data_IF_244532054585
#
_entry.id   IF_244532054585
#
_cell.length_a   1.000
_cell.length_b   1.000
_cell.length_c   1.000
_cell.angle_alpha   90.00
_cell.angle_beta   90.00
_cell.angle_gamma   90.00
#
_symmetry.space_group_name_H-M   'P 1'
#
loop_
_entity.id
_entity.type
_entity.pdbx_description
1 polymer ?
#
# COMPACT_ATOMS: atom_id res chain seq x y z
N UNK A 1 -2.86 20.85 -26.92
CA UNK A 1 -1.70 19.84 -26.36
C UNK A 1 -1.82 19.41 -25.70
N UNK A 2 -1.08 17.68 -24.93
CA UNK A 2 -1.22 16.82 -23.82
C UNK A 2 -0.11 17.53 -22.79
N UNK A 3 -0.67 17.80 -21.76
CA UNK A 3 0.54 18.57 -20.71
C UNK A 3 0.42 17.45 -19.63
N UNK A 4 1.45 16.73 -19.50
CA UNK A 4 1.43 15.97 -18.28
C UNK A 4 2.45 16.46 -17.27
N UNK A 5 2.51 16.50 -15.60
CA UNK A 5 3.04 16.94 -15.03
C UNK A 5 2.97 17.51 -13.69
N UNK A 6 4.57 17.09 -12.67
CA UNK A 6 3.96 16.52 -11.78
C UNK A 6 4.18 18.44 -10.96
N UNK A 7 3.19 18.72 -10.13
CA UNK A 7 3.00 19.47 -9.23
C UNK A 7 3.09 19.87 -7.47
N UNK A 8 3.40 20.93 -7.21
CA UNK A 8 3.12 20.70 -5.82
C UNK A 8 2.26 19.98 -5.15
N UNK A 9 1.14 20.47 -6.16
CA UNK A 9 -0.60 19.43 -5.57
C UNK A 9 -0.94 18.17 -5.77
N UNK A 10 0.14 17.49 -6.78
CA UNK A 10 -0.03 16.25 -7.22
C UNK A 10 0.46 16.14 -8.81
N UNK A 11 0.13 14.79 -9.76
CA UNK A 11 0.32 15.11 -11.13
C UNK A 11 -1.08 15.63 -11.29
N UNK A 12 -0.86 16.72 -12.65
CA UNK A 12 -1.69 17.12 -13.38
C UNK A 12 -1.61 16.98 -14.79
N UNK A 13 -2.73 16.45 -15.35
CA UNK A 13 -3.01 16.12 -16.96
C UNK A 13 -3.93 17.33 -17.22
N UNK A 14 -3.55 18.14 -18.80
CA UNK A 14 -4.25 18.91 -19.47
C UNK A 14 -4.32 18.84 -20.53
N UNK A 15 -5.55 18.59 -21.47
CA UNK A 15 -5.60 19.37 -22.42
C UNK A 15 -6.34 20.36 -23.09
N UNK A 16 -6.72 20.54 -24.05
CA UNK A 16 -7.54 21.79 -24.66
C UNK A 16 -9.29 21.63 -23.97
N UNK A 17 -9.75 20.22 -23.54
CA UNK A 17 -11.05 19.89 -23.33
C UNK A 17 -11.30 19.56 -21.52
N UNK A 18 -10.23 19.36 -20.83
CA UNK A 18 -9.93 18.43 -19.76
C UNK A 18 -8.93 18.57 -19.09
N UNK A 19 -9.25 18.47 -17.69
CA UNK A 19 -8.10 18.71 -16.33
C UNK A 19 -8.64 17.62 -15.41
N UNK A 20 -6.94 16.71 -15.41
CA UNK A 20 -7.34 15.72 -14.41
C UNK A 20 -6.06 15.89 -13.23
N UNK A 21 -6.94 16.02 -12.06
CA UNK A 21 -5.58 15.89 -11.28
C UNK A 21 -5.71 14.56 -10.74
N UNK A 22 -4.29 13.99 -10.42
CA UNK A 22 -3.92 12.51 -9.84
C UNK A 22 -3.39 12.57 -8.75
N UNK A 23 -4.55 11.95 -7.61
CA UNK A 23 -4.35 11.79 -5.96
C UNK A 23 -3.18 13.88 -6.31
N UNK A 24 -4.35 14.30 -6.23
CA UNK A 24 -4.25 15.62 -5.34
C UNK A 24 -3.98 15.76 -3.84
N UNK A 25 -2.75 16.70 -3.60
CA UNK A 25 -2.97 16.94 -2.14
C UNK A 25 -3.91 17.87 -1.63
N UNK A 26 -4.70 18.63 -2.23
CA UNK A 26 -5.92 19.86 -2.64
C UNK A 26 -6.84 19.24 -3.44
N UNK A 27 -7.93 19.08 -3.17
CA UNK A 27 -9.33 19.31 -4.29
C UNK A 27 -9.34 20.43 -4.83
N UNK A 28 -9.17 20.56 -6.73
CA UNK A 28 -9.52 21.32 -7.33
C UNK A 28 -10.39 21.27 -8.09
N UNK A 29 -11.41 22.87 -8.13
CA UNK A 29 -12.37 22.72 -8.79
C UNK A 29 -12.53 22.88 -10.49
N UNK A 30 -11.63 23.37 -10.89
CA UNK A 30 -11.10 23.40 -12.51
C UNK A 30 -10.98 21.82 -12.91
N UNK A 31 -11.22 20.97 -12.41
CA UNK A 31 -11.05 19.33 -13.36
C UNK A 31 -11.66 18.26 -12.57
N UNK A 32 -11.20 16.76 -13.23
CA UNK A 32 -11.74 15.73 -12.45
C UNK A 32 -10.31 15.72 -11.55
N UNK A 33 -10.83 14.92 -10.02
CA UNK A 33 -9.89 14.73 -8.98
C UNK A 33 -10.07 13.26 -8.87
N UNK A 34 -9.00 12.69 -9.26
CA UNK A 34 -8.42 11.16 -9.12
C UNK A 34 -7.81 11.34 -7.28
N UNK A 35 -8.53 9.84 -6.25
CA UNK A 35 -8.03 9.96 -5.54
C UNK A 35 -7.83 8.04 -5.81
N UNK A 36 -6.92 7.60 -5.79
CA UNK A 36 -6.18 6.39 -6.24
C UNK A 36 -6.53 5.31 -4.92
N UNK A 37 -6.23 5.56 -3.71
CA UNK A 37 -6.50 4.51 -2.48
C UNK A 37 -6.34 5.53 -1.21
N UNK A 38 -6.35 4.96 -0.30
CA UNK A 38 -6.76 5.97 0.94
C UNK A 38 -5.63 5.31 1.82
N UNK A 39 -4.38 5.56 1.15
CA UNK A 39 -3.16 6.03 2.32
C UNK A 39 -2.79 7.91 2.42
N UNK A 40 -2.23 8.44 3.38
CA UNK A 40 -1.78 9.62 3.37
C UNK A 40 -1.54 10.67 2.62
N UNK A 41 -0.39 9.64 2.23
CA UNK A 41 0.17 10.90 1.45
C UNK A 41 -0.51 10.40 -0.43
N UNK A 42 -1.56 9.88 -0.52
CA UNK A 42 -2.36 9.93 -1.55
C UNK A 42 -3.52 10.63 -0.98
N UNK A 43 -3.82 10.91 0.24
CA UNK A 43 -5.49 11.57 0.43
C UNK A 43 -5.13 13.34 0.50
N UNK A 44 -6.41 13.72 -0.18
CA UNK A 44 -6.35 15.10 -0.78
C UNK A 44 -6.91 15.96 1.04
N UNK A 45 -5.99 17.08 1.60
CA UNK A 45 -6.30 17.74 2.71
C UNK A 45 -7.15 18.62 2.42
N UNK A 46 -8.51 18.66 2.03
CA UNK A 46 -9.81 20.06 1.92
C UNK A 46 -9.41 20.15 0.03
N UNK A 47 -10.40 21.50 0.15
CA UNK A 47 -10.40 21.93 -1.18
C UNK A 47 -11.84 21.70 -1.76
N UNK A 48 -12.55 21.57 -2.93
CA UNK A 48 -13.66 21.14 -3.62
C UNK A 48 -13.51 21.15 -5.11
N UNK A 49 -14.41 20.28 -5.29
CA UNK A 49 -14.73 19.68 -6.88
C UNK A 49 -15.15 17.94 -7.22
N UNK A 50 -14.84 17.92 -8.77
CA UNK A 50 -15.60 16.39 -8.77
C UNK A 50 -14.45 15.70 -8.57
N UNK A 51 -14.70 14.53 -7.34
CA UNK A 51 -13.76 13.47 -7.08
C UNK A 51 -13.96 11.75 -8.01
N UNK A 52 -13.22 11.53 -8.77
CA UNK A 52 -13.76 9.76 -8.85
C UNK A 52 -12.70 9.28 -7.85
N UNK A 53 -13.60 8.26 -6.86
CA UNK A 53 -12.39 7.07 -6.35
C UNK A 53 -13.62 5.74 -5.98
N UNK A 54 -12.91 4.90 -5.46
CA UNK A 54 -13.25 3.55 -5.04
C UNK A 54 -14.50 3.84 -4.04
N UNK A 55 -15.45 3.06 -3.41
CA UNK A 55 -16.39 3.12 -2.59
C UNK A 55 -15.55 2.84 -1.06
N UNK A 56 -14.80 2.12 -1.10
CA UNK A 56 -14.01 1.26 -0.52
C UNK A 56 -12.87 2.34 0.10
N UNK A 57 -12.51 3.16 -0.73
CA UNK A 57 -11.54 4.24 -0.85
C UNK A 57 -11.95 5.50 0.19
N UNK A 58 -13.28 5.67 0.13
CA UNK A 58 -13.88 7.02 0.68
C UNK A 58 -14.18 6.33 1.69
N UNK A 59 -14.70 5.28 2.29
CA UNK A 59 -15.03 4.59 3.70
C UNK A 59 -14.12 4.62 4.67
N UNK A 60 -12.75 4.06 3.87
CA UNK A 60 -11.49 4.07 4.85
C UNK A 60 -10.77 5.34 4.67
N UNK A 61 -10.97 6.12 4.17
CA UNK A 61 -10.52 7.65 4.21
C UNK A 61 -11.82 8.25 5.25
N UNK A 62 -12.82 8.01 5.22
CA UNK A 62 -13.44 8.41 6.35
C UNK A 62 -13.17 8.20 8.26
N UNK A 63 -13.22 6.60 8.08
CA UNK A 63 -11.97 6.37 8.59
C UNK A 63 -11.01 6.97 9.94
N UNK A 64 -10.29 7.10 8.70
CA UNK A 64 -8.67 7.76 8.77
C UNK A 64 -9.02 9.91 9.50
N UNK A 65 -10.08 10.19 9.00
CA UNK A 65 -10.27 11.48 9.16
C UNK A 65 -10.23 12.08 7.71
N UNK A 66 -10.44 11.77 7.25
CA UNK A 66 -10.44 12.83 5.74
C UNK A 66 -12.27 12.35 4.89
N UNK A 67 -12.39 13.69 4.78
CA UNK A 67 -13.88 13.27 3.70
C UNK A 67 -14.14 14.24 2.87
N UNK A 68 -14.82 13.31 1.54
CA UNK A 68 -15.07 13.74 0.78
C UNK A 68 -15.86 13.14 -0.21
N UNK A 69 -16.87 13.42 -0.98
CA UNK A 69 -17.71 13.07 -1.89
C UNK A 69 -17.04 12.64 -3.23
N UNK A 70 -17.42 11.12 -3.72
CA UNK A 70 -16.21 10.83 -4.61
C UNK A 70 -17.55 9.80 -5.30
N UNK A 71 -17.16 9.88 -6.72
CA UNK A 71 -18.02 8.95 -7.69
C UNK A 71 -17.52 7.83 -8.02
N UNK A 72 -17.84 6.76 -8.01
CA UNK A 72 -17.26 5.38 -8.42
C UNK A 72 -17.01 5.14 -9.57
N UNK A 73 -17.80 5.63 -10.47
CA UNK A 73 -18.43 5.77 -12.15
C UNK A 73 -18.30 7.08 -12.82
N UNK A 74 -17.37 7.24 -13.49
CA UNK A 74 -17.62 8.56 -14.31
C UNK A 74 -17.34 8.04 -16.06
N UNK A 75 -18.27 8.64 -17.08
CA UNK A 75 -17.44 8.56 -18.58
C UNK A 75 -16.66 9.04 -18.71
N UNK A 76 -15.71 8.30 -19.80
CA UNK A 76 -14.72 8.43 -20.20
C UNK A 76 -13.07 7.96 -19.10
N UNK A 77 -13.78 7.63 -17.89
CA UNK A 77 -12.62 7.29 -16.95
C UNK A 77 -13.42 6.17 -16.32
N UNK A 78 -12.49 4.63 -16.41
CA UNK A 78 -12.26 3.40 -16.16
C UNK A 78 -11.29 3.45 -15.09
N UNK A 79 -12.29 3.09 -13.67
CA UNK A 79 -10.90 2.30 -12.54
C UNK A 79 -10.62 1.35 -12.10
N UNK A 80 -9.50 0.85 -12.59
CA UNK A 80 -8.70 -0.48 -12.17
C UNK A 80 -8.45 -1.07 -11.24
N UNK A 81 -8.47 -1.96 -10.76
CA UNK A 81 -8.03 -2.41 -9.67
C UNK A 81 -6.33 -2.65 -10.07
N UNK A 82 -6.04 -2.03 -8.65
CA UNK A 82 -4.62 -1.73 -8.63
C UNK A 82 -4.06 -3.05 -7.91
N UNK A 83 -5.04 -3.39 -7.29
CA UNK A 83 -4.39 -4.76 -6.10
C UNK A 83 -3.62 -4.10 -4.92
N UNK A 84 -2.93 -3.04 -4.78
CA UNK A 84 -2.46 -2.52 -3.41
C UNK A 84 -2.83 -2.61 -2.14
N UNK A 85 -4.25 -2.14 -2.18
CA UNK A 85 -4.88 -2.43 -0.55
C UNK A 85 -6.38 -2.72 -0.92
N UNK A 86 -7.39 -3.02 -0.20
CA UNK A 86 -8.86 -2.98 -0.20
C UNK A 86 -9.21 -1.76 -0.64
N UNK A 87 -9.79 -1.41 -2.27
CA UNK A 87 -10.58 -0.37 -2.87
C UNK A 87 -9.36 0.47 -3.55
N UNK A 88 -8.07 -0.41 -3.94
CA UNK A 88 -6.91 0.62 -4.41
C UNK A 88 -7.48 0.64 -5.99
N UNK A 89 -7.23 1.86 -6.56
CA UNK A 89 -7.70 1.89 -7.89
C UNK A 89 -6.57 2.66 -8.70
N UNK A 90 -6.08 2.37 -10.11
CA UNK A 90 -5.49 2.92 -11.08
C UNK A 90 -6.91 3.44 -11.92
N UNK A 91 -6.57 4.51 -12.74
CA UNK A 91 -7.34 5.40 -13.66
C UNK A 91 -6.90 5.44 -15.12
N UNK A 92 -7.99 4.61 -16.12
CA UNK A 92 -7.38 4.96 -17.28
C UNK A 92 -8.20 5.99 -17.78
N UNK A 93 -7.59 7.05 -18.60
CA UNK A 93 -8.65 7.95 -19.59
C UNK A 93 -7.51 8.47 -20.27
N UNK A 94 -8.36 8.68 -21.50
CA UNK A 94 -7.70 9.21 -22.59
C UNK A 94 -6.26 8.63 -23.12
N UNK A 95 -6.13 7.48 -23.21
CA UNK A 95 -4.81 6.52 -23.46
C UNK A 95 -4.15 6.66 -22.35
N UNK A 96 -4.30 7.22 -21.42
CA UNK A 96 -3.51 7.40 -20.02
C UNK A 96 -3.23 6.47 -19.30
N UNK A 97 -3.12 5.38 -18.62
CA UNK A 97 -3.22 4.47 -17.31
C UNK A 97 -2.19 4.96 -16.28
N UNK A 98 -2.70 5.60 -15.44
CA UNK A 98 -2.38 6.22 -13.97
C UNK A 98 -2.42 5.09 -12.56
N UNK A 99 -1.46 4.58 -12.11
CA UNK A 99 -1.35 3.31 -11.70
C UNK A 99 -1.61 3.42 -9.81
N UNK A 100 -1.43 4.68 -9.69
CA UNK A 100 -1.64 4.81 -7.96
C UNK A 100 -0.44 3.93 -7.77
N UNK A 101 -0.48 3.53 -6.60
CA UNK A 101 0.42 2.00 -6.00
C UNK A 101 -0.24 1.05 -6.23
N UNK A 102 0.47 -0.27 -7.05
CA UNK A 102 -0.27 -0.91 -7.87
C UNK A 102 0.57 -2.38 -6.93
N UNK A 103 0.06 -3.45 -7.57
CA UNK A 103 0.78 -4.73 -7.32
C UNK A 103 0.09 -5.79 -8.11
N UNK A 104 0.91 -6.45 -9.12
CA UNK A 104 0.66 -7.38 -10.17
C UNK A 104 0.37 -9.00 -9.58
N UNK A 105 0.75 -9.15 -8.35
CA UNK A 105 0.84 -10.95 -7.70
C UNK A 105 -0.64 -10.51 -6.58
N UNK A 106 -0.83 -12.05 -6.48
CA UNK A 106 -2.40 -12.27 -5.49
C UNK A 106 -1.29 -12.44 -4.48
N UNK A 107 -2.46 -11.40 -3.38
CA UNK A 107 -1.70 -11.94 -1.46
C UNK A 107 -2.70 -11.70 -0.64
N UNK A 108 -2.99 -12.82 -0.46
CA UNK A 108 -4.35 -12.83 0.88
C UNK A 108 -5.86 -12.85 0.41
N UNK A 109 -6.45 -12.08 0.79
CA UNK A 109 -7.88 -11.75 -0.48
C UNK A 109 -7.55 -10.69 -1.41
N UNK A 110 -6.68 -10.33 -1.88
CA UNK A 110 -6.20 -9.12 -3.04
C UNK A 110 -5.93 -9.64 -3.85
N UNK A 111 -6.50 -9.19 -5.23
CA UNK A 111 -6.36 -10.10 -6.42
C UNK A 111 -5.13 -9.09 -7.08
N UNK A 112 -4.39 -9.38 -7.83
CA UNK A 112 -3.40 -8.73 -8.53
C UNK A 112 -4.20 -7.68 -9.75
N UNK A 113 -3.18 -6.24 -10.21
CA UNK A 113 -3.81 -5.72 -11.15
C UNK A 113 -3.88 -6.25 -12.45
N UNK A 114 -4.74 -5.88 -13.19
CA UNK A 114 -4.89 -6.35 -14.29
C UNK A 114 -4.71 -4.88 -15.10
N UNK A 115 -3.75 -5.27 -16.05
CA UNK A 115 -2.97 -4.22 -16.97
C UNK A 115 -3.53 -3.75 -18.50
N UNK A 116 -4.05 -2.53 -17.94
CA UNK A 116 -5.30 -2.04 -19.30
C UNK A 116 -3.65 -1.68 -20.55
N UNK A 117 -4.35 -1.46 -21.85
CA UNK A 117 -3.59 -1.01 -22.81
C UNK A 117 -3.50 0.50 -22.37
N UNK A 118 -3.00 1.05 -22.63
CA UNK A 118 -2.36 2.69 -22.36
C UNK A 118 -1.78 3.10 -23.84
N UNK A 119 -1.17 4.11 -24.38
CA UNK A 119 -0.50 4.97 -24.58
C UNK A 119 0.80 5.45 -23.76
N UNK A 120 0.44 6.05 -23.06
CA UNK A 120 0.78 6.29 -21.26
C UNK A 120 0.79 5.57 -20.25
N UNK A 121 1.73 5.52 -19.51
CA UNK A 121 1.80 4.95 -18.72
C UNK A 121 2.29 5.49 -17.24
N UNK A 122 1.92 6.13 -16.59
CA UNK A 122 2.00 6.53 -15.45
C UNK A 122 2.32 5.82 -14.29
N UNK A 123 3.43 5.38 -13.41
CA UNK A 123 3.65 4.13 -12.49
C UNK A 123 4.43 4.53 -11.18
N UNK A 124 4.20 3.95 -10.03
CA UNK A 124 4.71 4.12 -8.91
C UNK A 124 6.21 3.07 -9.48
N UNK A 125 7.03 3.38 -8.81
CA UNK A 125 8.54 2.75 -8.49
C UNK A 125 8.86 2.48 -7.32
N UNK A 126 8.28 2.03 -6.22
CA UNK A 126 8.99 2.19 -5.10
C UNK A 126 9.77 1.24 -4.63
N UNK A 127 9.60 0.32 -5.70
CA UNK A 127 11.24 -0.78 -5.52
C UNK A 127 11.78 -1.21 -7.00
N UNK A 128 12.09 0.12 -7.87
CA UNK A 128 12.64 0.48 -8.75
C UNK A 128 13.51 -0.86 -9.21
N UNK A 129 14.61 -1.40 -8.10
CA UNK A 129 15.81 -1.21 -8.13
C UNK A 129 15.53 -3.26 -8.30
N UNK A 130 16.35 -3.92 -9.46
CA UNK A 130 16.40 -5.31 -9.21
C UNK A 130 17.19 -5.74 -8.10
N UNK A 131 17.05 -5.20 -7.13
CA UNK A 131 17.71 -5.77 -5.67
C UNK A 131 16.27 -6.26 -4.84
N UNK A 132 14.86 -5.51 -4.93
CA UNK A 132 13.55 -5.83 -4.76
C UNK A 132 13.12 -7.30 -5.72
N UNK A 133 13.66 -8.06 -5.47
CA UNK A 133 13.07 -9.43 -5.93
C UNK A 133 11.87 -9.91 -4.70
N UNK A 134 11.17 -9.90 -4.78
CA UNK A 134 10.16 -10.51 -3.75
C UNK A 134 10.36 -12.22 -3.41
N UNK A 135 10.14 -12.64 -2.35
CA UNK A 135 10.41 -14.39 -2.08
C UNK A 135 8.74 -14.52 -2.65
N UNK A 136 8.07 -15.67 -3.01
CA UNK A 136 6.81 -15.93 -3.17
C UNK A 136 5.83 -15.84 -1.91
N UNK A 137 5.02 -15.17 -1.52
CA UNK A 137 3.85 -15.30 -0.66
C UNK A 137 3.73 -16.56 0.27
N UNK A 138 3.84 -18.31 -0.67
CA UNK A 138 3.87 -18.99 0.02
C UNK A 138 5.12 -19.19 0.91
N UNK A 139 6.64 -19.06 0.29
CA UNK A 139 7.83 -18.96 1.42
C UNK A 139 7.80 -18.03 2.78
N UNK A 140 7.07 -16.64 2.37
CA UNK A 140 7.31 -16.07 3.30
C UNK A 140 6.44 -16.78 4.58
N UNK A 141 5.34 -17.08 4.07
CA UNK A 141 4.15 -17.86 5.35
C UNK A 141 4.92 -18.75 6.04
N UNK A 142 5.20 -19.92 4.91
CA UNK A 142 6.21 -21.26 5.64
C UNK A 142 7.31 -20.56 6.24
N UNK A 143 7.89 -19.70 6.18
CA UNK A 143 9.11 -19.33 6.78
C UNK A 143 8.56 -18.30 8.50
N UNK A 144 7.80 -17.92 8.77
CA UNK A 144 6.97 -17.02 9.20
C UNK A 144 6.14 -18.13 10.48
N UNK A 145 5.50 -19.17 10.02
CA UNK A 145 4.86 -20.35 10.60
C UNK A 145 6.07 -21.09 11.54
N UNK A 146 7.59 -21.45 10.92
CA UNK A 146 8.52 -21.55 11.43
C UNK A 146 8.92 -21.30 12.60
N UNK A 147 9.53 -19.70 12.53
CA UNK A 147 9.47 -19.06 13.21
C UNK A 147 8.33 -19.17 14.82
N UNK A 148 7.08 -18.66 14.19
CA UNK A 148 5.35 -19.04 15.30
C UNK A 148 5.99 -20.22 16.13
N UNK A 149 6.36 -20.92 15.41
CA UNK A 149 5.72 -22.77 15.56
C UNK A 149 7.04 -22.71 17.15
N UNK A 150 8.36 -22.23 16.48
CA UNK A 150 9.54 -22.56 17.56
C UNK A 150 8.98 -21.24 18.84
N UNK A 151 8.49 -20.06 18.67
CA UNK A 151 8.15 -19.23 19.87
C UNK A 151 7.35 -19.86 20.58
N UNK A 152 6.19 -20.57 19.80
CA UNK A 152 4.91 -21.14 20.28
C UNK A 152 5.54 -22.14 21.66
N UNK A 153 6.24 -23.29 20.64
CA UNK A 153 6.66 -24.45 21.88
C UNK A 153 7.30 -23.89 22.88
N UNK A 154 8.16 -22.68 22.89
CA UNK A 154 8.68 -22.09 24.15
C UNK A 154 8.04 -21.18 25.25
N UNK A 155 6.92 -21.03 24.67
CA UNK A 155 5.49 -20.29 25.17
C UNK A 155 6.09 -18.46 25.02
N UNK A 156 6.49 -18.56 23.95
CA UNK A 156 6.67 -16.79 23.77
C UNK A 156 5.50 -16.51 22.95
N UNK A 157 5.00 -15.64 23.31
CA UNK A 157 4.09 -14.49 22.34
C UNK A 157 4.85 -13.86 21.23
N UNK A 158 4.13 -13.71 20.38
CA UNK A 158 4.39 -12.86 18.76
C UNK A 158 3.81 -12.19 18.66
N UNK A 159 4.32 -11.16 18.33
CA UNK A 159 3.56 -9.52 17.77
C UNK A 159 4.22 -9.85 16.13
N UNK A 160 3.06 -9.57 15.38
CA UNK A 160 2.95 -9.32 13.84
C UNK A 160 3.22 -8.15 13.33
N UNK A 161 4.25 -7.37 12.94
CA UNK A 161 3.98 -6.16 12.52
C UNK A 161 3.67 -5.36 11.02
N UNK A 162 2.32 -5.31 10.77
CA UNK A 162 2.23 -4.41 9.58
C UNK A 162 1.78 -3.18 9.66
N UNK A 163 1.86 -2.15 8.13
CA UNK A 163 0.98 -0.46 8.45
C UNK A 163 -0.55 -1.39 8.56
N UNK A 164 -1.26 -0.21 9.54
CA UNK A 164 -2.59 -0.25 10.15
C UNK A 164 -3.70 -0.55 8.68
N UNK A 165 -3.08 -0.10 7.80
CA UNK A 165 -4.52 -0.14 6.34
C UNK A 165 -2.98 -0.65 5.57
N UNK A 166 -3.52 -1.96 4.99
CA UNK A 166 -3.59 -3.19 4.02
C UNK A 166 -2.80 -3.79 4.53
N UNK A 167 -1.43 -4.01 4.71
CA UNK A 167 -0.58 -5.06 5.37
C UNK A 167 -0.95 -5.60 6.49
N UNK A 168 -1.67 -5.05 7.86
CA UNK A 168 -2.02 -5.69 8.94
C UNK A 168 -3.47 -6.69 8.30
N UNK A 169 -3.93 -6.48 7.75
CA UNK A 169 -5.04 -7.11 7.03
C UNK A 169 -4.51 -8.35 6.14
N UNK A 170 -3.58 -8.17 5.55
CA UNK A 170 -3.20 -9.34 4.72
C UNK A 170 -2.61 -10.27 5.88
N UNK A 171 -1.90 -9.37 6.71
CA UNK A 171 -1.05 -10.52 7.80
C UNK A 171 -2.18 -10.98 8.49
N UNK A 172 -2.85 -10.68 8.89
CA UNK A 172 -4.59 -10.92 9.22
C UNK A 172 -4.99 -12.38 8.82
N UNK A 173 -5.42 -12.17 7.56
CA UNK A 173 -5.71 -13.21 6.92
C UNK A 173 -4.59 -14.49 7.10
N UNK A 174 -3.11 -14.17 6.34
CA UNK A 174 -2.18 -15.60 5.89
C UNK A 174 -2.26 -15.89 7.34
N UNK A 175 -2.25 -15.64 8.19
CA UNK A 175 -2.53 -16.41 9.85
C UNK A 175 -2.94 -16.13 10.64
N UNK A 176 -4.17 -16.52 10.19
CA UNK A 176 -5.54 -16.64 10.71
C UNK A 176 -5.51 -18.17 11.66
N UNK A 177 -4.67 -19.14 11.17
CA UNK A 177 -4.63 -20.58 11.97
C UNK A 177 -4.36 -20.57 13.03
N UNK A 178 -3.50 -19.53 13.84
CA UNK A 178 -2.72 -19.70 14.81
C UNK A 178 -3.72 -18.93 16.25
N UNK A 179 -3.80 -19.77 16.83
CA UNK A 179 -4.35 -19.37 18.51
C UNK A 179 -3.80 -19.77 19.80
N UNK A 180 -4.00 -18.41 21.16
CA UNK A 180 -5.49 -17.40 20.35
C UNK A 180 -4.70 -16.00 19.85
N UNK A 181 -4.97 -15.67 18.97
CA UNK A 181 -5.06 -14.53 17.94
C UNK A 181 -6.09 -13.07 18.71
N UNK A 182 -5.18 -12.05 18.76
CA UNK A 182 -5.92 -11.01 19.31
C UNK A 182 -5.14 -9.65 18.07
N UNK A 183 -5.87 -8.44 18.28
CA UNK A 183 -5.42 -7.40 17.31
C UNK A 183 -5.33 -6.78 17.81
N UNK A 184 -4.24 -5.57 17.57
CA UNK A 184 -3.93 -4.14 18.19
C UNK A 184 -5.62 -3.27 18.27
N UNK A 185 -5.86 -2.27 18.80
CA UNK A 185 -7.11 -2.27 18.49
C UNK A 185 -7.42 -1.25 17.43
N UNK A 186 -6.12 -0.68 16.55
CA UNK A 186 -6.69 -0.01 15.45
C UNK A 186 -6.47 -0.70 14.35
N UNK A 187 -6.01 -2.14 14.26
CA UNK A 187 -5.62 -3.41 13.64
C UNK A 187 -7.29 -3.57 13.38
N UNK A 188 -7.81 -4.19 14.64
CA UNK A 188 -9.10 -4.36 15.05
C UNK A 188 -10.20 -3.32 13.88
N UNK A 189 -10.40 -2.12 14.40
CA UNK A 189 -11.21 -1.28 13.35
C UNK A 189 -10.85 -1.18 12.22
N UNK A 190 -9.89 -1.21 11.40
CA UNK A 190 -9.32 -1.14 9.74
C UNK A 190 -10.13 -2.90 9.44
N UNK A 191 -9.76 -3.87 10.61
CA UNK A 191 -10.10 -5.68 10.16
C UNK A 191 -11.81 -5.77 9.96
N UNK A 192 -12.72 -4.59 11.15
CA UNK A 192 -13.98 -4.94 10.78
C UNK A 192 -14.68 -3.98 9.68
N UNK A 193 -13.89 -2.58 9.73
CA UNK A 193 -13.88 -2.61 7.88
C UNK A 193 -13.90 -3.64 6.74
N UNK A 194 -12.85 -4.05 7.11
CA UNK A 194 -13.08 -5.00 5.86
C UNK A 194 -13.54 -6.35 5.64
N UNK A 195 -14.11 -6.23 6.63
CA UNK A 195 -15.23 -7.47 6.88
C UNK A 195 -16.49 -6.64 6.07
N UNK A 196 -17.28 -5.52 6.12
CA UNK A 196 -17.67 -4.99 5.93
C UNK A 196 -18.36 -4.83 4.50
N UNK A 197 -16.46 -4.96 3.32
CA UNK A 197 -16.74 -4.88 2.36
C UNK A 197 -16.95 -6.74 1.70
N UNK A 198 -16.99 -7.44 2.78
CA UNK A 198 -16.86 -8.92 2.56
C UNK A 198 -15.96 -9.52 2.24
N UNK A 199 -14.86 -9.06 2.82
CA UNK A 199 -13.41 -9.56 3.35
C UNK A 199 -13.55 -10.67 4.71
N UNK A 200 -12.69 -11.63 4.14
CA UNK A 200 -13.04 -13.06 5.23
C UNK A 200 -11.33 -12.95 6.47
N UNK A 201 -12.00 -12.10 6.74
CA UNK A 201 -10.85 -11.86 7.96
C UNK A 201 -11.17 -12.23 9.34
N UNK A 202 -10.63 -13.10 9.59
CA UNK A 202 -11.17 -13.55 11.43
C UNK A 202 -11.57 -12.43 12.25
N UNK A 203 -12.93 -12.77 12.17
CA UNK A 203 -13.41 -12.05 13.77
C UNK A 203 -12.65 -12.20 15.45
N UNK A 204 -11.71 -10.74 15.47
CA UNK A 204 -10.95 -11.52 17.06
C UNK A 204 -11.08 -9.63 18.02
N UNK A 205 -10.69 -10.25 19.05
CA UNK A 205 -11.01 -9.38 20.02
C UNK A 205 -9.73 -7.97 20.02
N UNK A 206 -9.95 -7.57 20.38
CA UNK A 206 -8.59 -5.90 20.57
C UNK A 206 -7.85 -6.20 21.66
N UNK A 207 -6.53 -5.61 21.51
CA UNK A 207 -5.58 -5.22 22.35
C UNK A 207 -6.14 -4.71 24.00
N UNK A 208 -7.14 -4.08 23.79
CA UNK A 208 -7.54 -3.41 24.95
C UNK A 208 -8.28 -4.45 26.19
N UNK A 209 -8.99 -4.99 25.33
CA UNK A 209 -10.36 -6.42 25.89
C UNK A 209 -9.51 -7.26 26.10
N UNK A 210 -8.22 -7.38 25.42
CA UNK A 210 -7.57 -9.08 25.87
C UNK A 210 -6.37 -8.64 27.14
N UNK A 211 -6.54 -7.31 27.04
CA UNK A 211 -5.77 -6.83 28.78
C UNK A 211 -6.79 -6.72 29.84
N UNK A 212 -7.61 -6.17 29.28
CA UNK A 212 -8.42 -5.91 30.75
C UNK A 212 -8.77 -7.63 31.15
N UNK A 213 -9.11 -8.26 30.24
CA UNK A 213 -9.79 -9.27 31.01
C UNK A 213 -8.40 -10.44 31.16
N UNK A 214 -7.20 -10.22 31.30
CA UNK A 214 -6.01 -11.06 31.79
C UNK A 214 -5.75 -12.22 30.88
N UNK A 215 -5.94 -12.16 29.65
CA UNK A 215 -6.10 -12.93 28.47
C UNK A 215 -4.40 -13.17 27.97
N UNK A 216 -3.92 -11.68 28.03
CA UNK A 216 -2.33 -11.44 27.64
C UNK A 216 -1.59 -11.84 28.91
N UNK A 217 -1.47 -12.74 29.79
CA UNK A 217 -1.06 -13.16 31.10
C UNK A 217 -1.30 -14.66 30.72
N UNK A 218 -2.00 -15.20 29.79
CA UNK A 218 -2.14 -16.56 28.98
C UNK A 218 -1.50 -16.65 27.87
N UNK A 219 -0.24 -16.70 28.01
CA UNK A 219 1.10 -17.32 26.93
C UNK A 219 1.10 -18.22 26.61
N UNK A 220 1.37 -19.12 24.92
CA UNK A 220 1.69 -17.70 24.25
C UNK A 220 0.47 -17.36 23.56
N UNK A 221 0.17 -16.35 22.42
CA UNK A 221 -0.49 -15.84 21.69
C UNK A 221 0.23 -15.09 20.72
N UNK A 222 -0.81 -14.68 19.32
CA UNK A 222 -0.24 -14.06 18.24
C UNK A 222 -1.03 -12.83 18.82
N UNK A 223 -0.57 -11.63 18.01
CA UNK A 223 -1.07 -10.00 17.89
C UNK A 223 -0.40 -9.29 16.71
N UNK A 224 -1.77 -9.01 16.08
CA UNK A 224 -1.29 -7.95 14.20
C UNK A 224 -1.04 -7.07 15.08
N UNK A 225 -0.21 -6.48 14.56
CA UNK A 225 -0.03 -5.10 15.34
C UNK A 225 0.40 -3.83 14.09
N UNK A 226 -0.09 -1.96 14.08
CA UNK A 226 0.64 -1.60 13.36
C UNK A 226 2.27 -1.83 13.81
N UNK A 227 2.90 -1.26 12.35
CA UNK A 227 4.71 -1.09 12.37
C UNK A 227 4.46 -0.16 13.22
N UNK A 228 5.16 -0.04 14.13
CA UNK A 228 5.86 0.82 15.63
C UNK A 228 7.37 0.62 15.79
N UNK A 229 7.86 1.55 16.06
CA UNK A 229 9.34 1.65 16.49
C UNK A 229 9.54 0.91 17.92
N UNK A 230 10.47 0.35 18.07
CA UNK A 230 11.28 -0.38 19.39
C UNK A 230 11.18 0.86 20.37
N UNK A 231 10.83 1.96 20.44
CA UNK A 231 10.93 3.01 21.40
C UNK A 231 9.31 3.36 21.40
N UNK A 232 8.46 2.89 20.70
CA UNK A 232 7.08 2.84 21.24
C UNK A 232 6.89 2.56 22.90
N UNK A 233 5.87 3.20 23.03
CA UNK A 233 5.55 2.39 24.60
C UNK A 233 4.93 0.88 24.68
N UNK A 234 3.97 1.01 23.66
CA UNK A 234 3.10 -0.27 23.24
C UNK A 234 4.32 -1.17 22.99
N UNK A 235 5.40 -1.02 22.08
CA UNK A 235 6.37 -2.67 22.31
C UNK A 235 7.24 -2.84 23.12
N UNK A 236 7.54 -1.38 23.90
CA UNK A 236 8.35 -2.06 25.09
C UNK A 236 7.16 -2.69 26.15
N UNK A 237 6.38 -2.23 26.05
CA UNK A 237 5.17 -2.88 27.32
C UNK A 237 5.15 -4.49 26.96
N UNK A 238 5.19 -4.58 25.66
CA UNK A 238 4.36 -6.09 25.01
C UNK A 238 6.01 -6.76 25.19
N UNK A 239 7.13 -6.19 25.07
CA UNK A 239 8.73 -6.80 25.14
C UNK A 239 8.97 -7.21 26.51
N UNK A 240 8.54 -6.33 27.70
CA UNK A 240 9.10 -6.15 29.24
C UNK A 240 8.53 -6.43 29.69
N UNK A 241 6.88 -6.79 30.16
CA UNK A 241 6.32 -7.72 30.59
C UNK A 241 5.74 -8.75 30.17
N UNK A 242 5.64 -9.43 28.72
CA UNK A 242 5.12 -10.45 28.30
C UNK A 242 6.21 -11.33 27.71
N UNK A 243 7.00 -10.81 27.42
CA UNK A 243 8.32 -11.14 26.65
C UNK A 243 8.14 -11.45 25.34
N UNK A 244 7.29 -10.54 24.40
CA UNK A 244 6.97 -11.29 23.34
C UNK A 244 8.24 -10.67 22.31
N UNK A 245 7.86 -11.09 21.00
CA UNK A 245 9.17 -11.30 19.87
C UNK A 245 8.19 -10.58 18.62
N UNK A 246 9.30 -9.34 18.16
CA UNK A 246 8.35 -9.03 16.83
C UNK A 246 8.88 -9.51 15.82
N UNK A 247 8.11 -9.67 14.89
CA UNK A 247 8.44 -9.77 13.22
C UNK A 247 7.63 -8.87 12.32
N UNK A 248 8.81 -7.83 11.87
CA UNK A 248 8.14 -7.07 11.11
C UNK A 248 7.99 -7.25 9.17
N UNK A 249 6.77 -6.70 8.84
CA UNK A 249 6.56 -7.14 7.85
C UNK A 249 7.05 -5.78 6.50
N UNK A 250 7.94 -5.88 5.75
CA UNK A 250 8.10 -4.62 4.83
C UNK A 250 8.59 -5.31 3.62
N UNK A 251 8.26 -4.85 2.12
CA UNK A 251 9.71 -4.69 1.15
C UNK A 251 10.66 -4.52 1.45
N UNK A 252 11.19 -3.22 2.11
CA UNK A 252 12.42 -2.47 2.51
C UNK A 252 13.52 -3.72 3.48
N UNK A 253 12.83 -4.88 4.10
CA UNK A 253 13.69 -5.74 4.88
C UNK A 253 13.75 -6.59 3.76
N UNK A 254 14.35 -6.51 2.40
CA UNK A 254 14.97 -7.44 1.32
C UNK A 254 15.75 -5.99 1.00
N UNK A 255 16.41 -5.04 1.34
CA UNK A 255 17.26 -3.82 0.84
C UNK A 255 18.62 -4.87 1.32
N UNK A 256 19.76 -4.69 1.28
CA UNK A 256 20.73 -4.88 1.38
C UNK A 256 21.55 -3.84 2.18
N UNK A 257 21.20 -2.75 1.65
CA UNK A 257 21.84 -1.15 2.18
C UNK A 257 21.13 -0.64 3.41
N UNK A 258 19.47 -0.73 3.39
CA UNK A 258 19.00 -0.39 4.18
C UNK A 258 18.14 -1.34 5.19
N UNK A 259 18.94 -2.03 6.44
CA UNK A 259 18.37 -3.27 7.18
C UNK A 259 17.18 -2.81 7.70
N UNK A 260 16.15 -3.17 7.10
CA UNK A 260 14.74 -2.51 7.78
C UNK A 260 14.72 -3.53 8.83
N UNK A 261 14.97 -3.22 9.94
CA UNK A 261 14.65 -3.65 11.06
C UNK A 261 13.58 -3.15 11.64
N UNK A 262 14.21 -1.39 12.01
CA UNK A 262 13.18 -0.86 12.86
C UNK A 262 13.06 -0.90 14.35
N UNK A 263 13.99 -2.09 14.81
CA UNK A 263 14.27 -2.66 15.96
C UNK A 263 13.22 -4.07 15.88
N UNK A 264 12.77 -4.31 15.40
CA UNK A 264 11.97 -5.60 15.00
C UNK A 264 12.95 -7.05 15.16
N UNK A 265 12.42 -7.92 16.07
CA UNK A 265 13.45 -9.07 16.02
C UNK A 265 13.49 -10.17 15.03
N UNK A 266 12.62 -10.08 14.27
CA UNK A 266 12.62 -10.64 12.77
C UNK A 266 11.96 -9.50 11.78
N UNK A 267 12.97 -9.60 10.45
CA UNK A 267 12.28 -8.73 9.49
C UNK A 267 12.33 -9.81 8.71
N UNK A 268 10.80 -9.16 7.17
CA UNK A 268 10.56 -10.73 6.78
C UNK A 268 9.66 -9.43 5.47
N UNK A 269 10.60 -9.70 3.98
CA UNK A 269 9.94 -9.09 3.56
C UNK A 269 8.82 -9.44 2.37
N UNK A 270 7.70 -8.82 3.08
CA UNK A 270 6.48 -8.98 2.40
C UNK A 270 5.66 -7.35 2.09
N UNK A 271 5.63 -7.22 0.80
CA UNK A 271 5.30 -5.68 -0.13
C UNK A 271 3.50 -5.81 -0.23
N UNK A 272 3.14 -4.69 -0.33
CA UNK A 272 1.99 -4.55 -0.83
C UNK A 272 2.22 -3.62 -2.16
N UNK A 273 3.20 -3.47 -2.61
CA UNK A 273 3.86 -2.70 -3.85
C UNK A 273 4.17 -3.85 -5.18
N UNK A 274 4.64 -3.60 -6.11
CA UNK A 274 5.30 -4.30 -7.25
C UNK A 274 6.23 -4.42 -6.77
N UNK A 275 6.79 -5.50 -6.90
CA UNK A 275 8.64 -5.73 -7.18
C UNK A 275 9.10 -5.32 -8.56
N UNK A 276 10.09 -5.15 -8.48
CA UNK A 276 10.81 -4.75 -9.86
C UNK A 276 10.41 -5.71 -10.71
N UNK A 277 10.19 -6.61 -11.07
CA UNK A 277 10.38 -7.76 -11.85
C UNK A 277 8.35 -7.55 -12.72
N UNK A 278 7.57 -7.29 -11.26
CA UNK A 278 6.40 -6.95 -11.34
C UNK A 278 6.21 -5.62 -12.26
N UNK A 279 7.04 -4.56 -12.24
CA UNK A 279 7.03 -3.42 -12.68
C UNK A 279 7.55 -3.55 -13.86
N UNK A 280 8.86 -4.40 -14.23
CA UNK A 280 8.94 -4.25 -15.75
C UNK A 280 7.84 -5.15 -16.77
N UNK A 281 7.30 -5.73 -16.09
CA UNK A 281 6.19 -6.66 -16.79
C UNK A 281 4.66 -5.77 -16.71
N UNK A 282 4.72 -4.92 -15.53
CA UNK A 282 3.53 -3.67 -15.84
C UNK A 282 4.14 -2.88 -17.26
N UNK A 283 5.10 -2.59 -17.08
CA UNK A 283 5.61 -1.61 -18.68
C UNK A 283 5.61 -2.77 -20.04
N UNK A 284 5.51 -4.05 -20.10
CA UNK A 284 5.19 -4.46 -20.97
C UNK A 284 3.99 -4.74 -21.41
N UNK A 285 3.34 -5.38 -20.42
CA UNK A 285 2.06 -5.51 -20.73
C UNK A 285 1.22 -4.29 -20.89
N UNK A 286 1.08 -3.25 -20.75
CA UNK A 286 0.67 -1.63 -21.03
C UNK A 286 1.23 -1.72 -22.03
N UNK A 287 1.51 -1.94 -23.08
CA UNK A 287 2.25 -1.73 -24.48
C UNK A 287 2.55 -0.24 -24.47
N UNK A 288 2.59 0.63 -23.51
CA UNK A 288 2.86 2.18 -23.16
C UNK A 288 4.19 2.76 -24.66
N UNK A 289 3.90 3.35 -25.20
CA UNK A 289 4.89 4.03 -26.00
C UNK A 289 5.43 4.95 -24.67
N UNK A 290 4.82 5.73 -23.77
CA UNK A 290 5.84 6.39 -23.24
C UNK A 290 5.14 6.03 -21.77
N UNK A 291 6.57 5.89 -20.77
CA UNK A 291 6.51 5.84 -19.46
C UNK A 291 6.86 6.70 -18.88
N UNK A 292 6.38 7.39 -17.42
CA UNK A 292 6.11 7.95 -16.48
C UNK A 292 7.00 7.61 -15.30
N UNK A 293 7.59 7.59 -14.83
CA UNK A 293 7.89 6.92 -13.11
C UNK A 293 8.00 8.16 -12.24
N UNK A 294 7.11 7.44 -10.87
CA UNK A 294 7.12 8.61 -10.09
C UNK A 294 7.06 7.62 -8.57
N UNK A 295 7.54 8.39 -7.61
CA UNK A 295 7.36 7.36 -6.26
C UNK A 295 9.15 6.41 -6.58
N UNK A 296 9.47 6.91 -5.55
CA UNK A 296 10.92 6.12 -4.77
C UNK A 296 11.73 5.66 -6.16
N UNK A 297 12.41 5.10 -6.81
CA UNK A 297 13.68 4.94 -7.52
C UNK A 297 13.53 5.22 -8.82
N UNK A 298 13.32 6.48 -9.01
CA UNK A 298 12.59 6.61 -10.39
C UNK A 298 13.24 7.05 -10.83
N UNK A 299 14.46 7.71 -11.09
CA UNK A 299 15.98 7.52 -11.93
C UNK A 299 16.20 6.42 -12.24
N UNK A 300 16.70 5.71 -11.52
CA UNK A 300 17.12 4.08 -11.38
C UNK A 300 16.16 3.48 -12.22
N UNK A 301 14.98 3.47 -12.16
CA UNK A 301 13.97 2.39 -12.76
C UNK A 301 13.78 3.22 -14.43
N UNK A 302 13.65 4.13 -14.56
CA UNK A 302 13.65 4.86 -15.68
C UNK A 302 14.94 4.64 -16.68
N UNK A 303 16.24 4.83 -16.18
CA UNK A 303 17.19 4.58 -17.29
C UNK A 303 17.65 3.14 -17.46
N UNK A 304 16.88 2.42 -16.48
CA UNK A 304 16.87 0.80 -16.78
C UNK A 304 15.69 -0.06 -17.66
N UNK A 305 14.67 0.98 -17.42
CA UNK A 305 13.55 1.23 -18.54
C UNK A 305 13.90 1.36 -20.03
N UNK A 306 15.10 2.59 -20.17
CA UNK A 306 15.60 2.95 -21.43
C UNK A 306 16.70 1.61 -22.08
N UNK A 307 17.58 1.17 -20.71
CA UNK A 307 18.31 0.38 -21.73
C UNK A 307 17.95 -1.03 -22.00
N UNK A 308 16.51 -1.44 -21.35
CA UNK A 308 16.05 -2.25 -21.95
C UNK A 308 15.20 -1.80 -23.32
N UNK A 309 14.78 -0.67 -23.87
CA UNK A 309 14.72 -0.09 -25.12
C UNK A 309 13.12 0.71 -25.24
N UNK A 310 12.56 0.86 -23.56
CA UNK A 310 11.13 1.49 -23.62
C UNK A 310 11.87 2.96 -23.45
N UNK A 311 10.48 3.69 -23.75
CA UNK A 311 10.57 4.81 -23.42
C UNK A 311 10.43 5.73 -22.62
N UNK A 312 11.30 5.55 -21.36
CA UNK A 312 10.93 6.61 -19.89
C UNK A 312 11.37 7.26 -19.65
N UNK A 313 10.73 8.17 -18.54
CA UNK A 313 11.35 9.04 -17.94
C UNK A 313 10.65 9.32 -16.58
N UNK A 314 11.73 10.02 -15.76
CA UNK A 314 10.97 10.34 -14.60
C UNK A 314 10.19 11.38 -14.52
N UNK A 315 8.90 11.32 -14.13
CA UNK A 315 7.88 12.94 -13.77
C UNK A 315 8.58 13.81 -13.22
N UNK A 316 9.04 14.84 -13.50
CA UNK A 316 9.85 15.62 -12.31
C UNK A 316 8.97 16.76 -12.70
N UNK A 317 9.13 17.96 -11.41
CA UNK A 317 8.27 19.07 -11.10
C UNK A 317 9.03 20.03 -11.77
N UNK A 318 9.14 20.70 -12.39
CA UNK A 318 9.44 22.20 -13.41
C UNK A 318 9.48 23.45 -12.68
N UNK A 319 11.15 23.87 -12.35
CA UNK A 319 11.34 24.53 -11.44
C UNK A 319 11.05 26.22 -12.59
N UNK A 320 9.96 26.17 -13.94
CA UNK A 320 9.52 26.99 -14.10
C UNK A 320 8.49 28.03 -13.42
N UNK A 321 7.67 27.19 -12.22
CA UNK A 321 6.88 27.95 -11.50
C UNK A 321 7.28 28.93 -10.46
N UNK A 322 9.16 29.67 -10.71
CA UNK A 322 8.67 30.76 -9.76
C UNK A 322 8.65 31.91 -10.80
N UNK A 323 8.46 31.93 -12.02
CA UNK A 323 7.51 33.07 -12.81
C UNK A 323 6.46 32.81 -13.66
N UNK A 324 4.80 33.25 -13.05
CA UNK A 324 4.28 33.68 -13.41
C UNK A 324 3.84 34.16 -12.55
#
# INVERSE_FOLDING_TARGET
MVDVRLTKNGIRYKNNNTSVHLDPKTIQNDGINFVSHAHIDHLPNGGSGKIIASKETSEIAKIRGFSFDSQSELDDFSLIDSGHILGSKGLLFDDIFYTGDITLRDRGFLKGAKIPKCKTLITECTFGLPEFIFPEIKQVVEQVNEIIADLYSNGIPVLLLGYELGKSQTISQLFDSWEPMYYHDSVKKMNDLHRKFGVPIREEIGYSEAKSSGLLEKKPWVMVAPMMSSKNKFIQEMKQKYGAITIGFSGWAKSKKFGFTRGTDYSIPLSDHCDYNELVQLVKESGAEKVYTIHGFVDEFAQDLVHQGFSAQPLRESSLDEYC
#
